data_IF_966922911539
#
_entry.id   IF_966922911539
#
_cell.length_a   1.000
_cell.length_b   1.000
_cell.length_c   1.000
_cell.angle_alpha   90.00
_cell.angle_beta   90.00
_cell.angle_gamma   90.00
#
_symmetry.space_group_name_H-M   'P 1'
#
loop_
_entity.id
_entity.type
_entity.pdbx_description
1 polymer ?
#
# COMPACT_ATOMS: atom_id res chain seq x y z
N UNK A 1 -13.18 22.79 -24.11
CA UNK A 1 -12.93 21.40 -24.13
C UNK A 1 -12.32 20.31 -23.02
N UNK A 2 -11.49 21.45 -22.76
CA UNK A 2 -11.23 20.18 -21.47
C UNK A 2 -12.37 20.25 -20.22
N UNK A 3 -12.94 21.16 -19.89
CA UNK A 3 -13.73 21.81 -18.90
C UNK A 3 -15.06 20.56 -18.70
N UNK A 4 -15.21 20.36 -20.25
CA UNK A 4 -16.65 19.81 -20.22
C UNK A 4 -16.02 17.98 -19.55
N UNK A 5 -15.12 17.38 -20.14
CA UNK A 5 -14.59 16.05 -19.34
C UNK A 5 -14.79 16.44 -18.34
N UNK A 6 -14.12 16.70 -17.83
CA UNK A 6 -13.95 16.92 -15.77
C UNK A 6 -15.33 16.78 -15.26
N UNK A 7 -15.88 18.11 -15.99
CA UNK A 7 -17.51 17.86 -15.08
C UNK A 7 -17.95 16.09 -15.64
N UNK A 8 -18.13 15.80 -16.54
CA UNK A 8 -18.47 14.73 -17.00
C UNK A 8 -17.63 13.04 -15.95
N UNK A 9 -16.42 12.93 -15.64
CA UNK A 9 -15.74 12.62 -14.96
C UNK A 9 -15.87 12.77 -13.37
N UNK A 10 -16.77 14.03 -12.91
CA UNK A 10 -16.69 14.23 -11.44
C UNK A 10 -18.09 13.63 -11.71
N UNK A 11 -19.00 13.82 -11.80
CA UNK A 11 -20.14 13.00 -12.22
C UNK A 11 -20.25 11.66 -12.40
N UNK A 12 -19.38 11.27 -12.43
CA UNK A 12 -19.54 9.69 -12.59
C UNK A 12 -18.44 9.26 -11.48
N UNK A 13 -17.66 10.06 -10.85
CA UNK A 13 -17.04 9.13 -9.57
C UNK A 13 -17.44 9.74 -8.54
N UNK A 14 -17.46 8.03 -7.90
CA UNK A 14 -17.87 8.23 -6.75
C UNK A 14 -16.90 8.27 -5.05
N UNK A 15 -17.09 9.97 -5.00
CA UNK A 15 -16.07 9.85 -3.82
C UNK A 15 -15.81 9.18 -2.66
N UNK A 16 -17.22 8.73 -2.09
CA UNK A 16 -16.96 7.85 -1.06
C UNK A 16 -16.14 6.54 -1.10
N UNK A 17 -15.82 6.17 -2.71
CA UNK A 17 -14.84 5.20 -2.76
C UNK A 17 -13.91 5.63 -2.71
N UNK A 18 -13.64 6.71 -3.25
CA UNK A 18 -12.24 7.48 -3.00
C UNK A 18 -11.87 7.59 -2.06
N UNK A 19 -12.61 8.45 -0.75
CA UNK A 19 -12.50 8.53 0.21
C UNK A 19 -12.20 7.52 1.27
N UNK A 20 -12.62 6.06 0.89
CA UNK A 20 -12.64 5.21 1.45
C UNK A 20 -10.99 4.23 1.45
N UNK A 21 -10.78 4.27 0.11
CA UNK A 21 -9.41 3.98 -0.42
C UNK A 21 -8.34 4.70 0.45
N UNK A 22 -8.30 6.10 0.13
CA UNK A 22 -7.42 7.30 1.12
C UNK A 22 -7.28 6.74 2.72
N UNK A 23 -8.32 6.61 3.43
CA UNK A 23 -8.57 5.98 4.78
C UNK A 23 -7.40 4.62 4.89
N UNK A 24 -8.24 3.45 3.29
CA UNK A 24 -7.32 2.10 3.71
C UNK A 24 -5.91 2.34 3.52
N UNK A 25 -5.25 3.25 2.76
CA UNK A 25 -4.01 3.28 2.41
C UNK A 25 -3.42 4.02 3.79
N UNK A 26 -4.43 5.27 4.18
CA UNK A 26 -3.36 5.79 5.38
C UNK A 26 -3.38 4.72 6.53
N UNK A 27 -4.65 3.99 6.73
CA UNK A 27 -4.24 2.75 7.97
C UNK A 27 -3.19 1.88 7.45
N UNK A 28 -3.02 1.34 5.76
CA UNK A 28 -1.75 0.77 5.66
C UNK A 28 0.04 1.57 6.18
N UNK A 29 -0.07 2.66 6.23
CA UNK A 29 0.93 3.38 6.44
C UNK A 29 1.06 3.42 8.26
N UNK A 30 0.32 3.89 8.41
CA UNK A 30 0.12 3.60 10.08
C UNK A 30 0.41 2.51 10.68
N UNK A 31 0.00 1.13 9.85
CA UNK A 31 0.56 -0.45 10.29
C UNK A 31 1.81 -0.34 9.94
N UNK A 32 2.32 0.07 9.10
CA UNK A 32 3.89 -0.25 8.64
C UNK A 32 4.27 0.64 9.80
N UNK A 33 4.20 1.80 10.21
CA UNK A 33 5.05 2.49 11.40
C UNK A 33 4.61 1.39 12.69
N UNK A 34 4.08 0.89 12.72
CA UNK A 34 3.76 0.07 13.81
C UNK A 34 4.67 -1.15 13.88
N UNK A 35 4.71 -1.82 13.08
CA UNK A 35 5.57 -2.88 12.79
C UNK A 35 7.03 -2.77 12.38
N UNK A 36 7.35 -1.66 12.20
CA UNK A 36 8.69 -1.05 12.21
C UNK A 36 9.27 -0.64 13.26
N UNK A 37 8.62 -0.21 14.57
CA UNK A 37 8.61 -0.09 15.87
C UNK A 37 8.84 -0.89 16.77
N UNK A 38 8.02 -1.83 16.62
CA UNK A 38 7.43 -3.08 17.45
C UNK A 38 8.25 -4.52 16.83
N UNK A 39 8.75 -5.07 17.74
CA UNK A 39 9.82 -6.31 17.86
C UNK A 39 9.23 -7.12 16.56
N UNK A 40 8.12 -6.96 15.73
CA UNK A 40 8.18 -7.67 14.70
C UNK A 40 9.49 -7.12 13.39
N UNK A 41 10.61 -7.82 14.18
CA UNK A 41 11.88 -7.73 13.24
C UNK A 41 11.77 -7.75 11.66
N UNK A 42 10.17 -7.81 11.31
CA UNK A 42 9.95 -7.66 9.82
C UNK A 42 10.82 -6.59 8.61
N UNK A 43 11.68 -5.89 9.24
CA UNK A 43 12.61 -5.04 8.14
C UNK A 43 14.13 -4.91 8.66
N UNK A 44 14.91 -4.38 7.78
CA UNK A 44 16.55 -4.10 7.87
C UNK A 44 16.70 -3.00 8.59
N UNK A 45 15.06 -2.03 9.17
CA UNK A 45 15.61 -1.23 9.86
C UNK A 45 15.35 -1.07 11.37
N UNK A 46 14.84 -2.63 11.95
CA UNK A 46 14.51 -3.46 13.16
C UNK A 46 16.75 -3.48 14.00
N UNK A 47 17.31 -3.64 12.65
CA UNK A 47 18.90 -4.23 13.15
C UNK A 47 18.92 -2.66 13.28
N UNK A 48 19.19 -1.56 13.21
CA UNK A 48 19.76 -0.22 13.22
C UNK A 48 18.78 0.89 13.75
N UNK A 49 17.49 0.33 14.18
CA UNK A 49 16.48 1.42 15.07
C UNK A 49 17.16 2.27 16.23
N UNK A 50 17.31 3.48 16.32
CA UNK A 50 17.61 4.21 17.31
C UNK A 50 16.78 4.25 18.60
N UNK A 51 15.92 3.77 18.54
CA UNK A 51 14.89 4.16 20.03
C UNK A 51 13.91 2.66 19.92
N UNK A 52 14.12 1.91 21.47
CA UNK A 52 13.00 1.26 21.43
C UNK A 52 11.98 1.24 22.13
N UNK A 53 10.81 1.02 22.24
CA UNK A 53 9.63 1.27 22.50
C UNK A 53 9.57 0.31 23.85
N UNK A 54 9.05 0.88 24.82
CA UNK A 54 8.67 0.03 26.14
C UNK A 54 7.73 -0.61 25.93
N UNK A 55 7.80 -2.12 26.79
CA UNK A 55 7.10 -3.35 26.38
C UNK A 55 5.47 -3.49 26.24
N UNK A 56 5.12 -2.13 27.45
CA UNK A 56 3.48 -1.70 27.58
C UNK A 56 3.36 -0.70 26.31
N UNK A 57 3.97 0.02 25.75
CA UNK A 57 3.50 0.73 24.34
C UNK A 57 3.88 -0.17 23.18
N UNK A 58 4.44 -0.86 22.93
CA UNK A 58 4.68 -2.08 21.88
C UNK A 58 3.53 -3.02 22.04
N UNK A 59 2.76 -3.59 23.37
CA UNK A 59 1.82 -4.61 23.16
C UNK A 59 0.85 -3.57 22.94
N UNK A 60 0.42 -2.35 23.57
CA UNK A 60 -0.92 -1.38 23.17
C UNK A 60 -1.20 -1.15 22.00
N UNK A 61 0.50 -1.06 21.02
CA UNK A 61 0.22 -0.26 19.57
C UNK A 61 0.00 -1.70 19.01
N UNK A 62 0.36 -3.20 19.24
CA UNK A 62 0.19 -4.31 18.62
C UNK A 62 -1.61 -4.67 18.59
N UNK A 63 -1.90 -4.76 19.57
CA UNK A 63 -3.35 -4.97 20.32
C UNK A 63 -4.06 -4.02 19.60
N UNK A 64 -4.33 -3.07 19.39
CA UNK A 64 -4.91 -1.51 18.50
C UNK A 64 -4.64 -2.08 17.03
N UNK A 65 -3.59 -2.08 16.69
CA UNK A 65 -3.18 -2.43 15.27
C UNK A 65 -3.62 -3.39 14.17
N UNK A 66 -3.31 -4.98 14.92
CA UNK A 66 -3.69 -6.08 14.52
C UNK A 66 -4.98 -6.07 13.55
N UNK A 67 -5.81 -5.93 14.55
CA UNK A 67 -7.47 -6.51 13.51
C UNK A 67 -7.53 -4.99 12.34
N UNK A 68 -6.78 -4.81 12.21
CA UNK A 68 -6.74 -3.52 11.21
C UNK A 68 -5.91 -4.27 10.30
N UNK A 69 -4.83 -5.19 10.51
CA UNK A 69 -4.00 -5.63 9.56
C UNK A 69 -5.16 -6.92 8.72
N UNK A 70 -5.69 -7.39 9.52
CA UNK A 70 -6.64 -8.46 8.79
C UNK A 70 -7.77 -7.60 7.92
N UNK A 71 -8.51 -6.43 8.04
CA UNK A 71 -9.41 -5.74 7.10
C UNK A 71 -8.84 -5.15 6.02
N UNK A 72 -7.64 -4.29 6.31
CA UNK A 72 -7.27 -3.00 4.89
C UNK A 72 -7.14 -3.65 4.36
N UNK A 73 -6.37 -4.93 4.49
CA UNK A 73 -5.48 -5.13 2.80
C UNK A 73 -6.92 -6.08 2.20
N UNK A 74 -7.47 -6.80 2.78
CA UNK A 74 -8.94 -7.73 2.16
C UNK A 74 -10.12 -6.07 1.78
N UNK A 75 -10.19 -5.41 2.28
CA UNK A 75 -11.24 -4.25 1.89
C UNK A 75 -10.42 -3.68 0.86
N UNK A 76 -9.21 -3.40 0.49
CA UNK A 76 -8.23 -2.86 -0.32
C UNK A 76 -8.04 -3.65 -2.13
N UNK A 77 -8.31 -4.81 -1.24
CA UNK A 77 -8.50 -5.71 -2.71
C UNK A 77 -9.72 -5.93 -3.17
N UNK A 78 -10.85 -5.89 -2.20
CA UNK A 78 -11.94 -6.25 -2.88
C UNK A 78 -12.54 -4.88 -3.24
N UNK A 79 -11.85 -3.80 -2.92
CA UNK A 79 -12.82 -2.61 -3.51
C UNK A 79 -11.99 -2.28 -5.24
N UNK A 80 -10.78 -2.85 -4.93
CA UNK A 80 -9.81 -2.89 -6.43
C UNK A 80 -10.55 -4.11 -7.32
N UNK A 81 -10.67 -5.29 -7.00
CA UNK A 81 -11.84 -5.93 -7.77
C UNK A 81 -13.29 -5.74 -8.04
N UNK A 82 -13.94 -4.73 -7.55
CA UNK A 82 -15.50 -4.38 -7.94
C UNK A 82 -15.19 -3.50 -8.87
N UNK A 83 -13.98 -2.42 -9.28
CA UNK A 83 -13.61 -1.73 -9.82
C UNK A 83 -12.71 -1.78 -11.40
N UNK A 84 -12.74 -3.33 -11.23
CA UNK A 84 -11.35 -3.99 -12.48
C UNK A 84 -12.28 -4.25 -13.48
N UNK A 85 -13.95 -4.64 -13.60
CA UNK A 85 -14.43 -5.11 -14.50
C UNK A 85 -14.79 -4.08 -15.86
N UNK A 86 -15.05 -2.88 -15.14
CA UNK A 86 -15.36 -1.84 -16.49
C UNK A 86 -13.69 -1.33 -16.62
N UNK A 87 -12.66 -1.19 -15.81
CA UNK A 87 -11.41 -1.53 -16.59
C UNK A 87 -11.09 -2.42 -18.23
N UNK A 88 -11.36 -3.54 -17.70
CA UNK A 88 -10.89 -5.07 -18.30
C UNK A 88 -11.85 -4.65 -19.23
N UNK A 89 -12.86 -4.56 -19.60
CA UNK A 89 -13.84 -3.83 -20.77
C UNK A 89 -13.27 -3.07 -21.84
N UNK A 90 -12.75 -1.87 -21.17
CA UNK A 90 -12.46 -0.71 -21.95
C UNK A 90 -11.18 -1.12 -22.55
N UNK A 91 -10.40 -2.16 -21.93
CA UNK A 91 -8.98 -2.14 -22.01
C UNK A 91 -8.62 -3.31 -23.42
N UNK A 92 -9.17 -4.24 -22.77
CA UNK A 92 -9.15 -5.49 -23.12
C UNK A 92 -8.24 -5.99 -21.90
N UNK A 93 -8.52 -7.56 -21.73
CA UNK A 93 -7.43 -8.72 -20.96
C UNK A 93 -6.14 -8.45 -21.76
N UNK A 94 -5.34 -8.10 -22.54
CA UNK A 94 -3.95 -8.02 -22.68
C UNK A 94 -3.48 -7.41 -22.40
N UNK A 95 -3.92 -5.76 -22.86
CA UNK A 95 -3.61 -4.45 -22.59
C UNK A 95 -3.43 -4.30 -21.14
N UNK A 96 -4.83 -4.70 -20.10
CA UNK A 96 -4.88 -4.60 -18.47
C UNK A 96 -3.96 -5.20 -18.13
N UNK A 97 -3.24 -6.44 -18.21
CA UNK A 97 -2.38 -6.92 -17.94
C UNK A 97 -1.33 -6.77 -18.09
N UNK A 98 -1.14 -6.41 -19.05
CA UNK A 98 0.70 -5.60 -19.75
C UNK A 98 0.57 -4.36 -18.68
N UNK A 99 -0.22 -3.43 -18.67
CA UNK A 99 -0.30 -2.42 -18.29
C UNK A 99 -0.11 -2.65 -16.50
N UNK A 100 -0.32 -3.47 -15.84
CA UNK A 100 -0.61 -3.64 -14.53
C UNK A 100 0.56 -4.26 -13.90
N UNK A 101 1.62 -5.13 -15.14
CA UNK A 101 2.61 -5.83 -14.93
C UNK A 101 3.81 -4.68 -15.05
N UNK A 102 4.09 -4.15 -16.11
CA UNK A 102 4.55 -2.74 -16.04
C UNK A 102 4.75 -1.89 -14.85
N UNK A 103 3.20 -1.17 -14.41
CA UNK A 103 3.90 -0.66 -13.59
C UNK A 103 3.57 -1.05 -11.80
N UNK A 104 2.96 -2.09 -11.67
CA UNK A 104 3.82 -2.69 -10.37
C UNK A 104 5.22 -3.57 -10.61
N UNK A 105 5.19 -4.52 -11.69
CA UNK A 105 6.15 -5.75 -11.50
C UNK A 105 7.45 -4.58 -12.01
N UNK A 106 7.53 -3.39 -12.52
CA UNK A 106 8.86 -2.69 -13.05
C UNK A 106 9.55 -1.84 -11.86
N UNK A 107 8.97 -1.25 -11.02
CA UNK A 107 8.87 -0.40 -9.77
C UNK A 107 9.34 -2.05 -8.79
N UNK A 108 8.58 -2.99 -8.57
CA UNK A 108 9.31 -3.68 -7.23
C UNK A 108 10.39 -4.49 -7.97
N UNK A 109 10.66 -5.00 -9.38
CA UNK A 109 12.07 -5.93 -9.73
C UNK A 109 13.13 -4.80 -9.10
N UNK A 110 13.23 -3.45 -9.87
CA UNK A 110 13.97 -2.68 -9.25
C UNK A 110 14.20 -2.22 -7.57
N UNK A 111 12.96 -2.26 -7.13
CA UNK A 111 13.32 -2.34 -5.80
C UNK A 111 13.72 -3.43 -5.31
N UNK A 112 13.44 -4.59 -5.47
CA UNK A 112 14.18 -5.88 -5.18
C UNK A 112 15.77 -6.11 -5.42
N UNK A 113 15.86 -5.76 -6.12
CA UNK A 113 17.28 -6.33 -7.11
C UNK A 113 18.32 -4.89 -6.81
N UNK A 114 17.74 -3.88 -6.61
CA UNK A 114 18.64 -2.63 -6.61
C UNK A 114 18.57 -1.87 -5.49
N UNK A 115 17.49 -1.58 -5.13
CA UNK A 115 17.22 -0.63 -3.91
C UNK A 115 17.35 -1.71 -2.67
N UNK A 116 16.59 -2.79 -2.53
CA UNK A 116 16.64 -3.53 -0.98
C UNK A 116 17.96 -3.53 -0.69
N UNK A 117 18.99 -4.14 -2.06
CA UNK A 117 20.44 -4.69 -1.44
C UNK A 117 21.40 -3.85 -1.44
N UNK A 118 21.48 -2.25 -2.21
CA UNK A 118 22.04 -1.17 -1.64
C UNK A 118 21.59 -0.86 -0.07
N UNK A 119 20.77 -0.90 -0.09
CA UNK A 119 19.75 -0.14 1.18
C UNK A 119 20.98 -1.16 2.62
N UNK A 120 20.59 -2.99 2.35
CA UNK A 120 21.25 -3.52 2.98
C UNK A 120 22.75 -3.11 3.18
N UNK A 121 23.44 -3.44 2.14
CA UNK A 121 24.85 -2.94 2.46
C UNK A 121 24.88 -1.38 2.58
N UNK A 122 24.16 -0.32 2.45
CA UNK A 122 24.26 0.84 3.32
C UNK A 122 24.72 0.67 4.88
N UNK A 123 23.26 0.20 4.93
CA UNK A 123 23.32 0.55 6.51
C UNK A 123 24.19 -0.76 7.50
N UNK A 124 24.69 -1.99 7.09
CA UNK A 124 25.83 -2.85 7.43
C UNK A 124 26.91 -2.85 7.13
N UNK A 125 27.11 -1.42 6.80
CA UNK A 125 28.52 -0.95 6.43
C UNK A 125 29.12 -0.15 7.37
#
# INVERSE_FOLDING_TARGET
>A
MRGAAITRWASTRHVYVDNLKVILIALVIVGHAIIGYTEFDAWSYADVREVTLAPVTAIVLFVLGAPFGLLVIPLLFLVAGLLTPPSVERKGTGRFVGDRLLRLGVPFIVFALLIWPLLEYALFL
#
